data_IF_872981803247
#
_entry.id   IF_872981803247
#
_cell.length_a   1.000
_cell.length_b   1.000
_cell.length_c   1.000
_cell.angle_alpha   90.00
_cell.angle_beta   90.00
_cell.angle_gamma   90.00
#
_symmetry.space_group_name_H-M   'P 1'
#
loop_
_entity.id
_entity.type
_entity.pdbx_description
1 polymer ?
#
# COMPACT_ATOMS: atom_id res chain seq x y z
N UNK A 1 4.13 -10.84 -28.38
CA UNK A 1 5.58 -10.01 -28.02
C UNK A 1 4.68 -9.03 -27.08
N UNK A 2 5.00 -8.84 -25.81
CA UNK A 2 4.26 -7.63 -25.28
C UNK A 2 5.03 -6.46 -25.60
N UNK A 3 3.88 -5.19 -26.19
CA UNK A 3 4.77 -3.88 -26.74
C UNK A 3 4.96 -3.35 -25.58
N UNK A 4 6.19 -3.14 -24.53
CA UNK A 4 6.04 -2.19 -23.68
C UNK A 4 6.69 -1.00 -23.58
N UNK A 5 5.93 0.13 -23.21
CA UNK A 5 6.35 1.24 -23.36
C UNK A 5 6.53 1.78 -21.35
N UNK A 6 7.24 2.93 -21.59
CA UNK A 6 7.70 3.36 -20.42
C UNK A 6 7.43 4.49 -19.93
N UNK A 7 6.28 4.27 -18.75
CA UNK A 7 5.88 5.48 -17.88
C UNK A 7 6.38 5.40 -16.46
N UNK A 8 6.73 6.89 -16.12
CA UNK A 8 7.23 6.97 -15.13
C UNK A 8 8.85 6.52 -14.61
N UNK A 9 9.11 5.62 -15.61
CA UNK A 9 10.46 5.02 -15.58
C UNK A 9 10.03 3.67 -15.59
N UNK A 10 8.72 3.15 -15.27
CA UNK A 10 8.40 1.72 -14.93
C UNK A 10 7.90 1.21 -16.57
N UNK A 11 8.33 -0.16 -16.33
CA UNK A 11 8.09 -0.75 -18.07
C UNK A 11 6.93 -1.32 -17.61
N UNK A 12 5.72 -0.60 -18.39
CA UNK A 12 4.23 -0.71 -18.49
C UNK A 12 4.50 -2.18 -19.39
N UNK A 13 3.34 -3.28 -18.77
CA UNK A 13 2.87 -4.50 -19.55
C UNK A 13 1.78 -4.27 -19.69
N UNK A 14 1.11 -4.35 -21.45
CA UNK A 14 -0.03 -4.84 -21.72
C UNK A 14 -0.88 -5.70 -21.65
N UNK A 15 -2.02 -6.11 -20.72
CA UNK A 15 -2.93 -7.18 -20.48
C UNK A 15 -4.00 -6.56 -20.97
N UNK A 16 -4.92 -7.71 -21.75
CA UNK A 16 -6.36 -7.90 -21.39
C UNK A 16 -7.12 -8.04 -20.35
N UNK A 17 -7.94 -7.75 -20.12
CA UNK A 17 -8.82 -7.53 -18.95
C UNK A 17 -10.20 -8.15 -19.71
N UNK A 18 -11.18 -8.59 -19.28
CA UNK A 18 -12.71 -9.02 -19.65
C UNK A 18 -13.56 -8.59 -18.30
N UNK A 19 -14.49 -7.11 -18.87
CA UNK A 19 -15.43 -6.76 -17.50
C UNK A 19 -16.49 -7.47 -17.95
N UNK A 20 -17.94 -7.39 -17.47
CA UNK A 20 -19.24 -7.47 -17.66
C UNK A 20 -19.50 -5.83 -18.41
N UNK A 21 -21.07 -5.88 -18.56
CA UNK A 21 -20.97 -4.73 -19.45
C UNK A 21 -21.59 -3.34 -18.50
N UNK A 22 -21.69 -3.49 -16.95
CA UNK A 22 -21.95 -3.22 -15.81
C UNK A 22 -20.81 -2.55 -15.26
N UNK A 23 -20.17 -3.28 -14.69
CA UNK A 23 -18.82 -3.02 -13.85
C UNK A 23 -17.98 -2.39 -14.82
N UNK A 24 -17.47 -2.43 -16.15
CA UNK A 24 -17.71 -1.65 -17.11
C UNK A 24 -17.75 -0.05 -17.16
N UNK A 25 -18.77 0.19 -17.09
CA UNK A 25 -19.59 1.14 -17.16
C UNK A 25 -19.39 2.15 -15.82
N UNK A 26 -19.12 1.21 -15.01
CA UNK A 26 -19.26 1.91 -12.95
C UNK A 26 -17.71 2.28 -13.05
N UNK A 27 -16.63 1.30 -13.83
CA UNK A 27 -15.11 1.99 -14.05
C UNK A 27 -15.14 3.18 -15.09
N UNK A 28 -15.69 3.10 -15.81
CA UNK A 28 -15.53 3.88 -16.83
C UNK A 28 -16.50 5.91 -16.06
N UNK A 29 -17.23 6.00 -15.31
CA UNK A 29 -18.38 7.04 -14.36
C UNK A 29 -17.15 6.80 -13.05
N UNK A 30 -16.72 6.04 -12.52
CA UNK A 30 -15.53 6.40 -11.60
C UNK A 30 -14.34 7.32 -12.13
N UNK A 31 -13.78 7.05 -13.41
CA UNK A 31 -12.59 7.41 -13.85
C UNK A 31 -12.83 8.89 -14.80
N UNK A 32 -13.66 9.17 -15.06
CA UNK A 32 -14.89 10.85 -15.49
C UNK A 32 -15.41 11.39 -14.57
N UNK A 33 -15.36 11.07 -13.29
CA UNK A 33 -15.15 11.16 -12.05
C UNK A 33 -14.14 12.19 -11.66
N UNK A 34 -13.19 11.66 -11.93
CA UNK A 34 -11.54 12.13 -11.41
C UNK A 34 -11.13 12.37 -12.14
N UNK A 35 -11.84 12.72 -13.57
CA UNK A 35 -10.55 13.31 -14.69
C UNK A 35 -9.89 12.54 -14.80
N UNK A 36 -9.62 11.48 -15.01
CA UNK A 36 -8.30 10.37 -15.39
C UNK A 36 -9.21 9.18 -15.98
N UNK A 37 -8.24 8.16 -16.97
CA UNK A 37 -8.24 7.36 -17.69
C UNK A 37 -8.72 6.39 -16.81
N UNK A 38 -9.88 5.57 -17.52
CA UNK A 38 -9.62 4.14 -17.26
C UNK A 38 -9.23 3.04 -16.84
N UNK A 39 -7.64 3.36 -17.82
CA UNK A 39 -6.39 2.50 -17.34
C UNK A 39 -5.92 3.06 -16.28
N UNK A 40 -5.65 4.59 -15.85
CA UNK A 40 -5.24 4.85 -14.79
C UNK A 40 -6.19 4.96 -13.16
N UNK A 41 -7.23 4.67 -13.38
CA UNK A 41 -7.93 4.54 -12.34
C UNK A 41 -8.03 3.10 -12.09
N UNK A 42 -8.31 2.32 -12.67
CA UNK A 42 -7.99 0.93 -12.25
C UNK A 42 -6.31 0.38 -12.01
N UNK A 43 -5.35 0.66 -12.12
CA UNK A 43 -4.16 1.05 -11.55
C UNK A 43 -4.03 1.16 -10.08
N UNK A 44 -4.61 3.06 -9.76
CA UNK A 44 -4.62 3.22 -8.53
C UNK A 44 -5.54 2.54 -7.54
N UNK A 45 -6.47 1.89 -8.11
CA UNK A 45 -7.62 1.21 -6.81
C UNK A 45 -6.82 -0.09 -6.72
N UNK A 46 -6.09 -1.13 -7.89
CA UNK A 46 -5.76 -1.92 -7.62
C UNK A 46 -3.97 -1.90 -6.91
N UNK A 47 -3.47 -0.94 -6.70
CA UNK A 47 -2.43 -0.43 -6.15
C UNK A 47 -2.74 0.09 -4.54
N UNK A 48 -3.44 0.79 -4.30
CA UNK A 48 -4.26 0.62 -3.29
C UNK A 48 -4.53 -0.52 -2.48
N UNK A 49 -5.53 -1.18 -3.22
CA UNK A 49 -5.80 -2.82 -2.51
C UNK A 49 -4.79 -3.98 -2.09
N UNK A 50 -3.42 -3.87 -3.29
CA UNK A 50 -2.61 -4.57 -2.50
C UNK A 50 -1.17 -3.71 -1.61
N UNK A 51 -1.31 -2.84 -1.55
CA UNK A 51 -0.47 -1.66 -0.57
C UNK A 51 -1.61 -2.28 0.73
N UNK A 52 -2.57 -2.44 0.94
CA UNK A 52 -3.53 -2.28 2.04
C UNK A 52 -3.49 -3.98 2.50
N UNK A 53 -3.43 -4.89 1.62
CA UNK A 53 -3.28 -5.91 1.98
C UNK A 53 -1.67 -6.63 2.28
N UNK A 54 -0.71 -5.71 1.84
CA UNK A 54 0.57 -5.58 2.28
C UNK A 54 1.42 -5.52 3.72
N UNK A 55 0.66 -4.35 3.94
CA UNK A 55 -0.28 -3.65 5.32
C UNK A 55 -0.63 -4.56 6.28
N UNK A 56 -1.20 -5.31 5.80
CA UNK A 56 -1.82 -6.06 7.23
C UNK A 56 -1.13 -7.43 7.35
N UNK A 57 -0.33 -8.16 6.22
CA UNK A 57 1.12 -8.50 6.81
C UNK A 57 1.70 -7.89 7.65
N UNK A 58 2.28 -6.74 7.37
CA UNK A 58 3.15 -5.97 8.38
C UNK A 58 2.66 -5.57 9.52
N UNK A 59 1.03 -5.14 9.73
CA UNK A 59 0.53 -5.57 11.02
C UNK A 59 0.19 -7.13 11.67
N UNK A 60 0.59 -8.14 11.34
CA UNK A 60 0.82 -9.62 12.10
C UNK A 60 2.37 -9.15 12.10
N UNK A 61 3.12 -8.79 11.76
CA UNK A 61 4.62 -8.79 12.15
C UNK A 61 4.61 -7.84 13.33
N UNK A 62 3.93 -6.39 13.38
CA UNK A 62 4.39 -5.23 14.26
C UNK A 62 3.38 -5.90 15.84
N UNK A 63 2.69 -7.40 15.72
CA UNK A 63 2.84 -7.90 17.13
C UNK A 63 3.22 -8.42 17.91
N UNK A 64 4.51 -9.09 16.80
CA UNK A 64 5.45 -10.20 17.35
C UNK A 64 6.49 -9.61 17.13
N UNK A 65 6.65 -8.17 16.69
CA UNK A 65 7.82 -6.81 17.14
C UNK A 65 7.42 -6.25 18.22
N UNK A 66 6.24 -6.13 18.60
CA UNK A 66 5.90 -5.40 20.28
C UNK A 66 6.07 -6.84 21.35
N UNK A 67 5.99 -7.78 20.77
CA UNK A 67 6.41 -8.48 21.86
C UNK A 67 7.87 -8.28 22.29
N UNK A 68 8.67 -8.13 21.42
CA UNK A 68 10.10 -8.06 21.83
C UNK A 68 10.15 -6.60 23.00
N UNK A 69 9.58 -5.39 22.48
CA UNK A 69 9.64 -4.53 23.70
C UNK A 69 8.78 -4.61 25.21
N UNK A 70 8.34 -5.95 25.19
CA UNK A 70 7.60 -6.43 26.12
C UNK A 70 8.72 -6.77 27.70
N UNK A 71 9.77 -6.79 26.95
CA UNK A 71 10.88 -7.52 27.85
C UNK A 71 12.05 -6.91 28.43
N UNK A 72 12.03 -5.65 27.86
CA UNK A 72 12.31 -4.33 28.31
C UNK A 72 11.92 -3.39 29.60
N UNK A 73 11.49 -4.56 30.59
CA UNK A 73 10.61 -3.21 31.66
C UNK A 73 12.54 -2.28 32.25
N UNK A 74 12.24 -1.02 31.05
CA UNK A 74 12.54 0.08 31.35
C UNK A 74 12.18 0.56 32.56
N UNK A 75 11.81 0.68 33.88
CA UNK A 75 11.92 1.89 34.70
C UNK A 75 11.60 3.27 34.14
N UNK A 76 10.79 4.05 34.39
CA UNK A 76 10.92 5.31 34.05
C UNK A 76 12.13 6.26 34.98
N UNK A 77 12.58 5.76 36.20
CA UNK A 77 13.37 5.49 37.18
C UNK A 77 14.80 5.55 36.13
N UNK A 78 15.14 4.23 35.85
CA UNK A 78 16.16 4.18 35.25
C UNK A 78 16.67 4.85 33.92
N UNK A 79 15.74 6.08 33.32
CA UNK A 79 15.63 6.89 32.02
C UNK A 79 16.21 8.14 32.74
N UNK A 80 15.34 8.49 33.75
CA UNK A 80 15.62 9.46 34.57
C UNK A 80 17.00 9.61 35.09
N UNK A 81 17.51 8.96 35.55
CA UNK A 81 19.32 8.65 36.39
C UNK A 81 20.28 8.80 35.27
N UNK A 82 19.68 7.96 33.92
CA UNK A 82 21.08 8.43 33.29
C UNK A 82 20.67 9.88 32.32
N UNK A 83 19.72 10.39 32.55
CA UNK A 83 19.52 11.70 31.74
C UNK A 83 20.77 13.03 33.02
N UNK A 84 20.12 12.66 34.23
CA UNK A 84 20.51 13.83 35.27
C UNK A 84 21.94 13.41 35.60
N UNK A 85 22.95 12.40 35.41
CA UNK A 85 23.94 11.80 35.61
C UNK A 85 25.26 12.30 34.47
N UNK A 86 25.13 13.70 33.64
CA UNK A 86 25.48 14.61 32.91
C UNK A 86 26.03 15.92 33.33
#
# INVERSE_FOLDING_TARGET
>A
MYNSGVYEGVVMVRTQIYFDEILLDELKQQSTRLGVSVSAYIREVLKKDLSIKKDSNIKQNLAEFVGIWKEKNISEEEIKKQAWER
#
